data_IF_115642659955
#
_entry.id   IF_115642659955
#
_cell.length_a   1.000
_cell.length_b   1.000
_cell.length_c   1.000
_cell.angle_alpha   90.00
_cell.angle_beta   90.00
_cell.angle_gamma   90.00
#
_symmetry.space_group_name_H-M   'P 1'
#
loop_
_entity.id
_entity.type
_entity.pdbx_description
1 polymer ?
#
# COMPACT_ATOMS: atom_id res chain seq x y z
N UNK A 1 -9.62 11.27 -1.51
CA UNK A 1 -10.15 9.97 -0.36
C UNK A 1 -11.18 9.86 -1.31
N UNK A 2 -12.17 8.87 -1.99
CA UNK A 2 -12.97 7.96 -2.90
C UNK A 2 -14.40 8.71 -1.55
N UNK A 3 -15.26 9.54 -2.38
CA UNK A 3 -16.26 10.07 -1.88
C UNK A 3 -17.25 8.38 -1.28
N UNK A 4 -18.07 8.66 -0.54
CA UNK A 4 -18.80 7.63 0.38
C UNK A 4 -19.99 7.56 -0.41
N UNK A 5 -20.19 6.33 -0.61
CA UNK A 5 -21.35 5.94 -1.70
C UNK A 5 -22.52 5.83 -0.73
N UNK A 6 -23.69 7.03 -0.74
CA UNK A 6 -24.67 7.22 -0.17
C UNK A 6 -26.12 6.75 -0.44
N UNK A 7 -26.55 6.10 0.67
CA UNK A 7 -27.93 5.85 -0.18
C UNK A 7 -28.84 6.13 -1.07
N UNK A 8 -28.95 7.57 -1.40
CA UNK A 8 -29.51 8.71 -2.45
C UNK A 8 -28.87 8.35 -3.54
N UNK A 9 -27.56 7.57 -3.83
CA UNK A 9 -27.04 7.40 -4.96
C UNK A 9 -27.30 6.43 -6.10
N UNK A 10 -27.77 6.95 -7.41
CA UNK A 10 -28.49 5.87 -8.03
C UNK A 10 -27.75 4.46 -8.00
N UNK A 11 -26.49 4.50 -8.08
CA UNK A 11 -26.07 3.35 -7.84
C UNK A 11 -26.58 2.04 -6.88
N UNK A 12 -27.08 2.92 -5.97
CA UNK A 12 -27.37 2.30 -4.55
C UNK A 12 -28.55 1.62 -5.15
N UNK A 13 -29.50 2.51 -5.64
CA UNK A 13 -30.90 2.49 -6.26
C UNK A 13 -30.98 1.12 -7.20
N UNK A 14 -30.49 1.30 -7.82
CA UNK A 14 -30.06 -0.05 -9.24
C UNK A 14 -29.35 -1.41 -8.43
N UNK A 15 -29.07 -1.50 -7.02
CA UNK A 15 -28.73 -2.84 -6.45
C UNK A 15 -27.44 -2.75 -7.26
N UNK A 16 -26.61 -2.08 -7.54
CA UNK A 16 -25.12 -2.27 -8.01
C UNK A 16 -24.15 -2.25 -7.07
N UNK A 17 -24.37 -1.20 -6.34
CA UNK A 17 -23.44 -0.98 -4.59
C UNK A 17 -23.86 -0.52 -3.61
N UNK A 18 -23.38 -1.47 -2.38
CA UNK A 18 -24.47 -1.48 -1.07
C UNK A 18 -23.91 -0.25 -0.71
N UNK A 19 -24.66 0.92 0.18
CA UNK A 19 -24.04 1.52 0.56
C UNK A 19 -23.19 2.00 1.72
N UNK A 20 -21.74 3.02 1.73
CA UNK A 20 -20.70 2.55 2.52
C UNK A 20 -19.47 2.10 1.75
N UNK A 21 -19.69 0.93 0.58
CA UNK A 21 -18.61 0.20 -0.01
C UNK A 21 -18.56 1.47 -1.01
N UNK A 22 -17.04 1.04 -1.82
CA UNK A 22 -16.60 1.51 -2.86
C UNK A 22 -17.28 1.45 -4.27
N UNK A 23 -17.39 2.23 -5.44
CA UNK A 23 -18.05 2.15 -6.27
C UNK A 23 -17.11 1.24 -7.13
N UNK A 24 -16.11 1.28 -7.21
CA UNK A 24 -15.44 0.20 -7.45
C UNK A 24 -15.26 -1.49 -7.37
N UNK A 25 -16.47 -1.80 -6.28
CA UNK A 25 -17.16 -3.14 -6.14
C UNK A 25 -17.91 -3.46 -7.50
N UNK A 26 -18.15 -2.91 -8.10
CA UNK A 26 -19.49 -2.76 -9.42
C UNK A 26 -18.56 -3.60 -10.45
N UNK A 27 -16.89 -3.48 -10.69
CA UNK A 27 -15.87 -4.15 -11.53
C UNK A 27 -15.27 -5.20 -10.94
N UNK A 28 -16.16 -5.82 -10.17
CA UNK A 28 -15.44 -6.64 -9.42
C UNK A 28 -16.31 -8.32 -9.18
N UNK A 29 -16.04 -9.19 -9.59
CA UNK A 29 -17.12 -10.37 -9.65
C UNK A 29 -16.23 -11.46 -8.88
N UNK A 30 -16.96 -11.53 -7.60
CA UNK A 30 -16.62 -12.62 -6.53
C UNK A 30 -16.81 -14.08 -7.39
N UNK A 31 -15.47 -14.82 -7.34
CA UNK A 31 -15.62 -16.67 -7.75
C UNK A 31 -15.76 -17.12 -6.22
N UNK A 32 -16.07 -18.38 -7.26
CA UNK A 32 -16.14 -19.76 -6.52
C UNK A 32 -15.28 -20.20 -5.41
N UNK A 33 -14.28 -19.49 -5.63
CA UNK A 33 -12.99 -20.11 -4.86
C UNK A 33 -12.72 -18.85 -3.44
N UNK A 34 -14.01 -17.81 -3.67
CA UNK A 34 -13.76 -16.49 -2.41
C UNK A 34 -12.64 -15.84 -2.85
N UNK A 35 -12.12 -15.50 -4.15
CA UNK A 35 -11.54 -14.18 -5.05
C UNK A 35 -12.20 -13.34 -5.78
N UNK A 36 -11.50 -12.65 -6.28
CA UNK A 36 -12.49 -11.21 -6.59
C UNK A 36 -11.45 -11.19 -8.28
N UNK A 37 -12.67 -11.31 -9.24
CA UNK A 37 -11.79 -11.67 -10.55
C UNK A 37 -12.33 -9.96 -10.96
N UNK A 38 -11.26 -9.64 -11.78
CA UNK A 38 -11.77 -7.95 -12.43
C UNK A 38 -12.45 -8.67 -13.54
N UNK A 39 -13.44 -6.96 -13.96
CA UNK A 39 -14.11 -7.45 -15.40
C UNK A 39 -13.90 -6.11 -16.40
N UNK A 40 -12.87 -5.40 -15.82
CA UNK A 40 -12.41 -4.19 -16.95
C UNK A 40 -11.93 -5.06 -18.47
N UNK A 41 -12.46 -4.42 -19.64
CA UNK A 41 -12.22 -5.01 -20.70
C UNK A 41 -10.79 -3.60 -20.97
N UNK A 42 -9.96 -3.80 -21.30
CA UNK A 42 -8.75 -3.07 -22.09
C UNK A 42 -8.75 -2.98 -23.19
N UNK A 43 -7.67 -2.48 -23.91
CA UNK A 43 -7.73 -2.64 -25.34
C UNK A 43 -6.50 -3.76 -25.52
N UNK A 44 -5.70 -4.50 -24.71
CA UNK A 44 -5.42 -5.84 -24.50
C UNK A 44 -6.04 -7.05 -24.61
N UNK A 45 -7.74 -6.93 -24.36
CA UNK A 45 -8.45 -7.77 -24.28
C UNK A 45 -8.99 -7.68 -22.55
N UNK A 46 -9.81 -8.93 -22.55
CA UNK A 46 -10.11 -8.98 -20.54
C UNK A 46 -9.31 -8.65 -19.87
N UNK A 47 -9.28 -8.12 -18.83
CA UNK A 47 -8.32 -8.41 -17.23
C UNK A 47 -8.00 -9.64 -16.76
N UNK A 48 -7.14 -10.51 -16.70
CA UNK A 48 -7.55 -11.79 -16.09
C UNK A 48 -6.75 -12.02 -14.92
N UNK A 49 -6.91 -10.39 -14.26
CA UNK A 49 -6.18 -10.74 -12.68
C UNK A 49 -7.44 -11.11 -11.34
N UNK A 50 -6.86 -11.74 -10.77
CA UNK A 50 -7.88 -12.13 -9.21
C UNK A 50 -6.63 -12.28 -8.33
N UNK A 51 -7.65 -11.60 -7.33
CA UNK A 51 -7.11 -11.22 -5.86
C UNK A 51 -8.24 -11.90 -4.35
N UNK A 52 -7.26 -12.09 -3.54
CA UNK A 52 -8.08 -13.25 -2.76
C UNK A 52 -8.73 -11.85 -2.27
N UNK A 53 -8.13 -11.23 -1.87
CA UNK A 53 -8.55 -9.48 -0.75
C UNK A 53 -9.43 -8.68 -1.45
N UNK A 54 -10.45 -8.35 -1.02
CA UNK A 54 -11.30 -7.29 -1.91
C UNK A 54 -10.67 -5.76 -1.99
N UNK A 55 -9.72 -5.30 -0.71
CA UNK A 55 -9.13 -4.22 -0.79
C UNK A 55 -8.16 -3.93 -2.00
N UNK A 56 -7.16 -5.07 -2.03
CA UNK A 56 -6.17 -5.39 -3.33
C UNK A 56 -7.07 -5.19 -4.72
N UNK A 57 -8.46 -5.89 -4.95
CA UNK A 57 -8.83 -6.39 -5.71
C UNK A 57 -9.57 -5.11 -6.42
N UNK A 58 -10.30 -3.95 -5.37
CA UNK A 58 -10.34 -2.77 -5.76
C UNK A 58 -9.21 -1.77 -6.08
N UNK A 59 -8.23 -1.93 -5.46
CA UNK A 59 -6.94 -1.34 -5.61
C UNK A 59 -6.40 -1.26 -7.51
N UNK A 60 -6.46 -2.57 -7.57
CA UNK A 60 -6.47 -3.40 -8.70
C UNK A 60 -7.31 -2.38 -9.55
N UNK A 61 -8.42 -2.27 -9.36
CA UNK A 61 -9.68 -1.73 -10.53
C UNK A 61 -9.39 -0.46 -10.78
N UNK A 62 -9.03 0.70 -9.47
CA UNK A 62 -8.48 1.70 -9.99
C UNK A 62 -7.39 2.18 -10.66
N UNK A 63 -6.17 1.59 -11.16
CA UNK A 63 -5.31 1.44 -12.12
C UNK A 63 -5.79 1.47 -13.44
N UNK A 64 -7.09 0.58 -13.82
CA UNK A 64 -7.65 0.64 -15.09
C UNK A 64 -8.30 2.25 -15.60
N UNK A 65 -8.85 3.01 -13.99
CA UNK A 65 -9.35 4.58 -14.30
C UNK A 65 -8.16 5.36 -13.94
N UNK A 66 -6.71 4.62 -13.96
CA UNK A 66 -5.93 6.03 -13.33
C UNK A 66 -6.24 6.64 -11.81
N UNK A 67 -7.24 5.78 -11.49
CA UNK A 67 -7.84 6.71 -10.20
C UNK A 67 -6.81 6.47 -8.91
N UNK A 68 -6.40 7.92 -8.62
CA UNK A 68 -5.16 7.79 -7.44
C UNK A 68 -5.64 8.35 -6.35
N UNK A 69 -6.89 8.09 -5.40
CA UNK A 69 -7.32 9.06 -4.06
C UNK A 69 -6.15 9.64 -3.20
N UNK A 70 -5.31 8.46 -2.83
CA UNK A 70 -4.51 8.64 -1.86
C UNK A 70 -3.30 9.46 -2.34
N UNK A 71 -2.52 10.73 -1.53
CA UNK A 71 -1.56 11.64 -2.07
C UNK A 71 -1.00 11.49 -0.38
N UNK A 72 0.08 11.46 -0.71
CA UNK A 72 1.45 11.68 0.32
C UNK A 72 1.28 12.93 1.54
N UNK A 73 1.58 13.89 0.19
CA UNK A 73 1.31 15.17 0.68
C UNK A 73 2.36 15.68 1.61
N UNK A 74 3.57 15.41 1.58
CA UNK A 74 4.69 15.67 2.44
C UNK A 74 4.79 14.83 3.65
N UNK A 75 3.98 13.71 3.98
CA UNK A 75 4.48 12.95 5.28
C UNK A 75 5.36 12.06 4.95
N UNK A 76 6.17 12.01 3.58
CA UNK A 76 7.45 11.12 3.49
C UNK A 76 8.34 11.79 3.90
N UNK A 77 9.70 11.37 3.72
CA UNK A 77 10.85 12.27 3.79
C UNK A 77 11.19 14.03 3.17
N UNK A 78 10.28 13.74 2.25
CA UNK A 78 10.17 14.81 1.00
C UNK A 78 8.99 15.92 1.40
N UNK A 79 9.34 16.65 2.18
CA UNK A 79 7.72 17.61 2.26
C UNK A 79 7.21 18.20 0.92
N UNK A 80 7.85 18.19 0.08
CA UNK A 80 7.46 18.89 -1.17
C UNK A 80 6.41 17.69 -2.28
N UNK A 81 6.18 16.55 -1.06
CA UNK A 81 5.69 15.23 -1.86
C UNK A 81 4.43 14.94 -2.54
N UNK A 82 4.15 15.01 -3.83
CA UNK A 82 2.95 15.56 -4.47
C UNK A 82 2.44 14.04 -5.13
N UNK A 83 3.17 12.80 -5.13
CA UNK A 83 3.12 11.70 -5.16
C UNK A 83 1.74 10.89 -4.77
N UNK A 84 1.06 10.17 -5.85
CA UNK A 84 -0.42 9.77 -5.18
C UNK A 84 -0.39 8.38 -5.66
N UNK A 85 -1.20 7.64 -5.08
CA UNK A 85 -1.63 6.27 -4.81
C UNK A 85 -2.85 5.53 -5.44
N UNK A 86 -2.79 4.33 -5.52
CA UNK A 86 -4.05 3.98 -5.87
C UNK A 86 -4.91 3.24 -4.84
N UNK A 87 -3.92 2.70 -3.61
CA UNK A 87 -4.53 2.53 -1.74
C UNK A 87 -3.72 2.80 -1.08
N UNK A 88 -4.42 2.97 -0.04
CA UNK A 88 -3.87 3.37 0.98
C UNK A 88 -2.10 2.69 1.84
N UNK A 89 -2.67 1.22 1.61
CA UNK A 89 -1.35 0.63 1.69
C UNK A 89 -0.01 0.85 1.32
N UNK A 90 0.03 1.14 -0.24
CA UNK A 90 0.51 1.40 -1.16
C UNK A 90 1.17 2.94 -0.98
N UNK A 91 0.72 4.08 -0.52
CA UNK A 91 0.90 5.61 0.12
C UNK A 91 2.15 5.00 1.51
N UNK A 92 1.02 4.16 2.27
CA UNK A 92 1.75 3.76 3.44
C UNK A 92 3.38 3.55 3.50
N UNK A 93 3.72 2.26 2.63
CA UNK A 93 4.73 1.51 2.02
C UNK A 93 5.31 2.59 2.07
N UNK A 94 5.35 3.48 0.25
CA UNK A 94 5.65 4.72 0.36
C UNK A 94 6.58 5.81 1.68
N UNK A 95 5.82 5.91 2.51
CA UNK A 95 5.78 6.70 3.52
C UNK A 95 7.07 5.85 4.38
N UNK A 96 6.88 4.80 4.57
CA UNK A 96 7.59 3.81 5.36
C UNK A 96 9.15 3.95 5.15
N UNK A 97 9.01 3.70 3.78
CA UNK A 97 9.99 3.55 2.75
C UNK A 97 11.25 4.94 3.01
N UNK A 98 10.48 5.90 2.65
CA UNK A 98 10.71 6.68 2.77
C UNK A 98 11.89 7.41 3.66
N UNK A 99 11.19 7.57 4.94
CA UNK A 99 11.99 7.74 6.12
C UNK A 99 13.03 6.74 6.43
N UNK A 100 14.47 7.40 6.34
CA UNK A 100 15.61 6.95 6.31
C UNK A 100 15.30 6.34 7.97
N UNK A 101 15.46 4.90 8.22
CA UNK A 101 15.46 4.43 9.59
C UNK A 101 16.91 4.47 9.80
N UNK A 102 17.58 5.41 10.40
CA UNK A 102 19.32 5.07 10.72
C UNK A 102 19.49 5.01 12.37
N UNK A 103 20.13 4.27 13.02
CA UNK A 103 20.54 4.04 14.17
C UNK A 103 22.02 4.43 14.22
N UNK A 104 22.41 5.10 15.77
CA UNK A 104 23.60 5.35 15.59
C UNK A 104 24.62 4.45 16.04
N UNK A 105 25.74 4.41 15.41
CA UNK A 105 26.77 3.20 15.73
C UNK A 105 27.54 3.94 17.02
N UNK A 106 27.26 2.23 18.19
CA UNK A 106 27.63 3.15 19.52
C UNK A 106 29.57 3.02 19.62
N UNK A 107 30.33 3.07 18.61
CA UNK A 107 31.70 2.56 18.58
C UNK A 107 32.35 4.10 18.02
N UNK A 108 31.39 4.41 16.93
CA UNK A 108 32.17 5.45 15.86
C UNK A 108 31.35 6.77 16.23
N UNK A 109 29.77 7.35 16.15
CA UNK A 109 29.12 7.96 16.13
C UNK A 109 28.45 8.01 15.49
N UNK A 110 28.64 7.24 13.84
CA UNK A 110 28.15 7.55 11.99
C UNK A 110 26.42 7.11 12.59
N UNK A 111 25.55 7.45 11.86
CA UNK A 111 24.40 7.29 11.35
C UNK A 111 24.03 6.28 10.40
N UNK A 112 23.99 5.41 10.45
CA UNK A 112 23.52 4.39 9.50
C UNK A 112 22.66 3.69 9.55
N UNK A 113 21.39 3.32 8.25
CA UNK A 113 21.16 2.69 7.97
C UNK A 113 20.68 1.56 9.07
N UNK A 114 19.30 1.22 9.32
CA UNK A 114 18.83 -0.19 10.40
C UNK A 114 19.55 -1.21 9.27
N UNK A 115 19.23 -1.47 8.30
CA UNK A 115 19.35 -2.65 6.86
C UNK A 115 21.03 -2.80 6.78
N UNK A 116 21.75 -1.82 7.09
CA UNK A 116 23.05 -1.95 7.07
C UNK A 116 23.88 -1.98 8.44
N UNK A 117 23.43 -1.71 9.51
CA UNK A 117 24.15 -2.02 10.20
C UNK A 117 25.00 -3.14 10.53
N UNK A 118 24.50 -4.52 10.60
CA UNK A 118 25.12 -5.99 10.66
C UNK A 118 26.24 -5.32 9.28
N UNK A 119 26.28 -5.31 8.41
CA UNK A 119 27.44 -5.01 7.28
C UNK A 119 28.36 -3.84 7.98
N UNK A 120 28.10 -3.23 8.67
CA UNK A 120 28.86 -2.06 9.13
C UNK A 120 30.17 -2.15 10.49
N UNK A 121 28.79 -2.83 11.24
CA UNK A 121 29.96 -3.24 11.98
C UNK A 121 30.94 -4.19 11.98
N UNK A 122 30.34 -5.39 10.77
CA UNK A 122 31.67 -6.15 10.60
C UNK A 122 32.68 -5.57 9.54
N UNK A 123 32.57 -4.77 8.40
CA UNK A 123 33.56 -4.33 7.75
C UNK A 123 34.20 -3.20 8.23
N UNK A 124 33.64 -2.32 9.75
CA UNK A 124 34.42 -1.01 10.19
C UNK A 124 35.18 -1.54 11.28
N UNK A 125 34.39 -2.33 12.02
CA UNK A 125 34.35 -2.17 13.09
C UNK A 125 34.68 -3.94 13.61
N UNK A 126 35.14 -4.86 12.68
CA UNK A 126 35.36 -6.20 12.60
C UNK A 126 34.31 -7.22 13.66
N UNK A 127 33.34 -6.33 14.21
CA UNK A 127 32.64 -7.49 14.81
C UNK A 127 31.51 -7.56 14.12
N UNK A 128 30.86 -8.76 14.96
CA UNK A 128 29.93 -9.75 14.23
C UNK A 128 28.74 -9.40 15.43
N UNK A 129 27.58 -8.70 14.54
CA UNK A 129 26.53 -8.08 15.48
C UNK A 129 25.86 -9.47 15.44
N UNK A 130 25.17 -10.11 16.54
CA UNK A 130 24.21 -11.34 16.18
C UNK A 130 23.04 -10.69 15.59
N UNK A 131 22.60 -11.06 14.53
CA UNK A 131 21.02 -10.81 14.13
C UNK A 131 19.88 -10.83 14.32
N UNK A 132 19.38 -9.50 15.33
CA UNK A 132 18.32 -9.65 16.04
C UNK A 132 17.70 -9.45 15.05
N UNK A 133 16.57 -10.44 14.69
CA UNK A 133 15.42 -10.25 13.78
C UNK A 133 14.75 -8.89 14.59
N UNK A 134 14.51 -8.21 13.08
CA UNK A 134 13.23 -7.13 13.94
C UNK A 134 12.14 -7.75 14.40
N UNK A 135 12.31 -7.19 15.89
CA UNK A 135 10.66 -7.69 16.56
C UNK A 135 9.83 -6.52 16.20
N UNK A 136 8.79 -7.17 15.19
CA UNK A 136 8.15 -6.19 14.34
C UNK A 136 6.67 -6.35 15.80
N UNK A 137 6.68 -5.93 16.54
CA UNK A 137 5.52 -5.78 17.28
C UNK A 137 4.49 -4.83 16.23
N UNK A 138 3.56 -5.56 15.63
CA UNK A 138 2.36 -5.29 15.18
C UNK A 138 1.21 -4.91 16.43
N UNK A 139 0.80 -3.55 16.33
CA UNK A 139 0.06 -3.43 17.12
C UNK A 139 -1.44 -3.29 15.95
N UNK A 140 -2.41 -4.26 15.98
CA UNK A 140 -3.46 -3.93 15.41
C UNK A 140 -4.17 -2.81 15.85
N UNK A 141 -4.59 -1.66 15.27
CA UNK A 141 -6.12 -0.76 15.39
C UNK A 141 -7.30 -1.57 15.32
#
# INVERSE_FOLDING_TARGET
MEPVVETTDEVVKEKIVRPGESRFRAFLEMTPTRTYKCQFVTEHGPCERTEERLDRAQGHARQHLDYRPYVCGGKCARPDCTQRFFSSGQKDDHIRRSIPRRKECEHCGKQISIQNVSRHMKVIHHQNLPQEKPSVAFKPY
#
